data_IF_488617216644
#
_entry.id   IF_488617216644
#
_cell.length_a   1.000
_cell.length_b   1.000
_cell.length_c   1.000
_cell.angle_alpha   90.00
_cell.angle_beta   90.00
_cell.angle_gamma   90.00
#
_symmetry.space_group_name_H-M   'P 1'
#
loop_
_entity.id
_entity.type
_entity.pdbx_description
1 polymer ?
#
# COMPACT_ATOMS: atom_id res chain seq x y z
N UNK A 1 5.33 3.50 13.59
CA UNK A 1 4.73 4.73 14.10
C UNK A 1 3.65 5.74 13.40
N UNK A 2 4.66 5.86 12.05
CA UNK A 2 3.44 6.89 10.99
C UNK A 2 2.49 6.32 10.60
N UNK A 3 2.17 5.17 10.21
CA UNK A 3 0.98 4.54 9.53
C UNK A 3 -0.12 5.00 10.70
N UNK A 4 0.04 4.27 12.10
CA UNK A 4 -0.88 4.24 13.36
C UNK A 4 -1.35 6.27 13.43
N UNK A 5 -0.20 6.54 13.47
CA UNK A 5 -0.37 8.35 13.72
C UNK A 5 -1.64 8.29 12.35
N UNK A 6 -1.01 8.75 11.04
CA UNK A 6 -1.86 8.65 10.37
C UNK A 6 -3.59 8.37 10.58
N UNK A 7 -3.46 7.35 10.68
CA UNK A 7 -4.85 6.82 10.60
C UNK A 7 -5.33 7.38 11.82
N UNK A 8 -4.68 7.27 13.17
CA UNK A 8 -6.01 7.12 14.45
C UNK A 8 -5.77 9.00 15.30
N UNK A 9 -4.99 9.65 14.42
CA UNK A 9 -4.98 10.56 14.78
C UNK A 9 -5.37 11.50 13.88
N UNK A 10 -4.79 11.51 12.47
CA UNK A 10 -4.78 12.30 11.42
C UNK A 10 -6.60 11.31 10.80
N UNK A 11 -7.06 10.35 11.06
CA UNK A 11 -8.25 9.85 10.74
C UNK A 11 -7.99 9.59 9.22
N UNK A 12 -6.83 9.62 8.41
CA UNK A 12 -7.17 9.48 7.15
C UNK A 12 -7.02 7.66 6.84
N UNK A 13 -7.22 7.01 5.87
CA UNK A 13 -7.56 5.72 5.46
C UNK A 13 -8.01 4.52 6.44
N UNK A 14 -9.38 5.48 7.35
CA UNK A 14 -9.51 5.39 8.30
C UNK A 14 -10.70 3.93 8.34
N UNK A 15 -10.98 3.60 6.75
CA UNK A 15 -11.49 2.38 6.55
C UNK A 15 -10.44 0.89 5.86
N UNK A 16 -9.59 1.25 6.37
CA UNK A 16 -8.23 0.24 6.09
C UNK A 16 -8.31 -0.83 7.05
N UNK A 17 -8.48 -2.36 6.85
CA UNK A 17 -8.13 -3.21 7.50
C UNK A 17 -7.05 -3.17 8.23
N UNK A 18 -7.06 -2.68 9.87
CA UNK A 18 -5.87 -2.80 10.84
C UNK A 18 -5.77 -3.96 11.06
N UNK A 19 -5.60 -5.09 10.75
CA UNK A 19 -6.07 -7.17 10.88
C UNK A 19 -5.55 -6.79 12.47
N UNK A 20 -5.39 -8.04 12.59
CA UNK A 20 -5.03 -8.35 14.41
C UNK A 20 -4.05 -7.46 15.08
N UNK A 21 -3.06 -7.24 13.89
CA UNK A 21 -1.98 -6.32 15.26
C UNK A 21 -1.08 -5.03 14.49
N UNK A 22 -2.48 -4.22 13.91
CA UNK A 22 -2.67 -2.84 14.22
C UNK A 22 -1.49 -2.25 12.99
N UNK A 23 -1.69 -3.11 11.49
CA UNK A 23 -0.81 -2.52 10.65
C UNK A 23 0.61 -2.70 10.73
N UNK A 24 0.97 -3.66 12.15
CA UNK A 24 2.25 -4.79 12.07
C UNK A 24 2.43 -6.09 11.70
N UNK A 25 3.54 -5.62 9.96
CA UNK A 25 3.32 -6.61 9.31
C UNK A 25 4.35 -7.66 9.36
N UNK A 26 4.96 -7.72 10.76
CA UNK A 26 5.73 -9.11 11.02
C UNK A 26 6.99 -9.00 9.81
N UNK A 27 7.21 -8.52 9.09
CA UNK A 27 8.78 -8.96 7.93
C UNK A 27 8.49 -7.38 7.67
N UNK A 28 10.04 -7.14 6.83
CA UNK A 28 10.37 -5.94 6.57
C UNK A 28 9.06 -5.88 4.88
N UNK A 29 8.32 -4.69 4.88
CA UNK A 29 8.06 -4.42 3.59
C UNK A 29 8.70 -3.39 2.65
N UNK A 30 9.15 -2.76 3.40
CA UNK A 30 9.32 -1.10 2.65
C UNK A 30 10.09 -1.53 0.96
N UNK A 31 11.13 -2.56 1.04
CA UNK A 31 11.41 -2.50 -0.55
C UNK A 31 10.57 -3.45 -1.67
N UNK A 32 9.33 -3.83 -0.83
CA UNK A 32 8.89 -4.17 -1.58
C UNK A 32 7.92 -2.99 -2.23
N UNK A 33 7.22 -2.33 -0.98
CA UNK A 33 6.48 -1.26 -1.67
C UNK A 33 7.16 -0.15 -2.47
N UNK A 34 8.70 -0.58 -2.24
CA UNK A 34 9.62 0.61 -3.44
C UNK A 34 9.16 -0.08 -4.80
N UNK A 35 9.34 -1.17 -4.65
CA UNK A 35 9.21 -1.77 -6.39
C UNK A 35 7.72 -1.57 -6.48
N UNK A 36 6.63 -1.63 -5.90
CA UNK A 36 5.52 -1.75 -6.27
C UNK A 36 5.02 -0.65 -6.40
N UNK A 37 5.61 0.96 -5.96
CA UNK A 37 5.58 1.92 -5.77
C UNK A 37 6.05 2.68 -7.58
N UNK A 38 7.07 1.85 -7.92
CA UNK A 38 7.88 2.31 -8.94
C UNK A 38 6.96 1.91 -10.58
N UNK A 39 6.35 0.92 -10.28
CA UNK A 39 5.48 -0.28 -11.42
C UNK A 39 3.73 0.83 -11.78
N UNK A 40 3.64 1.39 -10.32
CA UNK A 40 1.98 1.85 -10.12
C UNK A 40 2.43 3.35 -11.03
N UNK A 41 3.35 4.12 -10.58
CA UNK A 41 4.51 5.75 -10.84
C UNK A 41 3.99 5.37 -12.62
N UNK A 42 4.90 4.18 -12.98
CA UNK A 42 5.07 3.91 -14.31
C UNK A 42 3.71 3.44 -15.20
N UNK A 43 2.37 2.97 -14.55
CA UNK A 43 1.38 3.20 -15.51
C UNK A 43 0.77 4.32 -15.38
N UNK A 44 0.02 4.46 -16.99
CA UNK A 44 -0.31 5.71 -17.60
C UNK A 44 -1.26 6.54 -17.22
N UNK A 45 -2.27 5.51 -15.95
CA UNK A 45 -3.14 5.90 -14.94
C UNK A 45 -3.08 5.07 -13.94
N UNK A 46 -3.34 5.91 -12.25
CA UNK A 46 -3.17 5.52 -10.83
C UNK A 46 -4.20 4.83 -10.34
N UNK A 47 -5.60 5.06 -10.98
CA UNK A 47 -6.59 4.67 -10.40
C UNK A 47 -7.47 4.12 -11.70
N UNK A 48 -8.59 3.36 -11.29
CA UNK A 48 -8.98 2.36 -11.97
C UNK A 48 -8.36 1.55 -13.30
N UNK A 49 -7.42 1.17 -12.34
CA UNK A 49 -6.05 0.16 -12.97
C UNK A 49 -6.90 -1.48 -13.73
N UNK A 50 -6.46 -2.02 -14.87
CA UNK A 50 -6.89 -3.26 -15.48
C UNK A 50 -5.99 -4.21 -14.30
N UNK A 51 -6.81 -5.00 -14.59
CA UNK A 51 -6.45 -6.27 -13.89
C UNK A 51 -4.79 -6.76 -14.32
N UNK A 52 -4.44 -6.74 -15.64
CA UNK A 52 -3.15 -6.51 -15.63
C UNK A 52 -2.22 -5.59 -14.87
N UNK A 53 -2.65 -4.19 -15.11
CA UNK A 53 -1.74 -3.28 -14.35
C UNK A 53 -1.73 -4.00 -12.56
N UNK A 54 -2.61 -4.14 -11.91
CA UNK A 54 -2.90 -4.93 -10.69
C UNK A 54 -1.81 -5.66 -10.50
N UNK A 55 -1.68 -7.05 -11.90
CA UNK A 55 -1.17 -7.86 -11.38
C UNK A 55 0.51 -7.33 -11.54
N UNK A 56 0.81 -6.35 -11.86
CA UNK A 56 2.35 -5.90 -12.49
C UNK A 56 2.53 -5.30 -11.07
N UNK A 57 1.76 -4.61 -10.75
CA UNK A 57 2.07 -3.86 -9.21
C UNK A 57 2.30 -5.03 -7.90
N UNK A 58 1.37 -5.99 -8.41
CA UNK A 58 0.98 -6.72 -6.89
C UNK A 58 2.63 -7.60 -6.90
N UNK A 59 3.06 -7.87 -7.80
CA UNK A 59 4.25 -9.03 -8.18
C UNK A 59 5.48 -8.20 -8.62
N UNK A 60 5.86 -7.15 -8.36
CA UNK A 60 6.84 -5.79 -8.85
C UNK A 60 7.66 -6.50 -7.74
#
# INVERSE_FOLDING_TARGET
GYVRFMVNIEGRYSHFDAGTHGFNSQTPMWEKYQRMLSVWHACPRQYHLSSNEINQIINA
#
